data_IF_070809178665
#
_entry.id   IF_070809178665
#
_cell.length_a   1.000
_cell.length_b   1.000
_cell.length_c   1.000
_cell.angle_alpha   90.00
_cell.angle_beta   90.00
_cell.angle_gamma   90.00
#
_symmetry.space_group_name_H-M   'P 1'
#
loop_
_entity.id
_entity.type
_entity.pdbx_description
1 polymer ?
#
# COMPACT_ATOMS: atom_id res chain seq x y z
N UNK A 1 -23.13 -2.80 12.35
CA UNK A 1 -22.42 -1.56 11.31
C UNK A 1 -23.76 -1.24 10.71
N UNK A 2 -24.07 0.17 10.52
CA UNK A 2 -24.74 0.86 10.23
C UNK A 2 -24.54 1.63 8.96
N UNK A 3 -25.53 2.26 8.57
CA UNK A 3 -25.07 3.29 7.13
C UNK A 3 -25.01 2.88 5.69
N UNK A 4 -24.57 3.88 4.68
CA UNK A 4 -24.74 3.38 3.40
C UNK A 4 -23.57 2.37 2.91
N UNK A 5 -22.68 1.91 3.83
CA UNK A 5 -21.59 0.80 3.22
C UNK A 5 -21.66 -0.14 3.91
N UNK A 6 -23.25 -0.34 4.80
CA UNK A 6 -22.79 -1.64 5.59
C UNK A 6 -22.90 -3.35 5.01
N UNK A 7 -23.76 -3.27 3.53
CA UNK A 7 -23.82 -3.90 2.79
C UNK A 7 -22.74 -4.65 2.45
N UNK A 8 -21.70 -4.02 2.01
CA UNK A 8 -20.77 -4.48 1.20
C UNK A 8 -19.41 -5.11 2.32
N UNK A 9 -19.50 -4.56 3.64
CA UNK A 9 -18.48 -5.57 4.69
C UNK A 9 -18.19 -6.64 4.67
N UNK A 10 -19.50 -7.65 4.36
CA UNK A 10 -19.35 -9.47 3.98
C UNK A 10 -18.44 -9.70 2.44
N UNK A 11 -18.69 -9.04 1.23
CA UNK A 11 -17.92 -9.20 0.29
C UNK A 11 -16.33 -8.48 0.44
N UNK A 12 -15.98 -7.42 1.46
CA UNK A 12 -14.86 -6.60 1.69
C UNK A 12 -14.05 -8.03 2.85
N UNK A 13 -14.41 -8.84 2.91
CA UNK A 13 -13.76 -9.54 4.27
C UNK A 13 -13.37 -10.85 3.02
N UNK A 14 -14.48 -11.59 2.35
CA UNK A 14 -14.26 -12.11 1.37
C UNK A 14 -12.41 -12.01 0.58
N UNK A 15 -13.13 -10.95 0.02
CA UNK A 15 -12.30 -10.39 -0.79
C UNK A 15 -10.69 -9.97 -0.51
N UNK A 16 -10.68 -9.35 0.63
CA UNK A 16 -9.48 -9.20 1.19
C UNK A 16 -8.61 -10.91 2.02
N UNK A 17 -9.48 -11.47 2.23
CA UNK A 17 -9.24 -13.33 2.91
C UNK A 17 -8.76 -14.03 1.27
N UNK A 18 -9.03 -13.57 0.26
CA UNK A 18 -8.69 -14.37 -1.32
C UNK A 18 -7.49 -13.62 -1.59
N UNK A 19 -7.22 -12.37 -1.61
CA UNK A 19 -5.95 -11.84 -1.72
C UNK A 19 -4.89 -12.28 -0.63
N UNK A 20 -5.03 -12.85 0.63
CA UNK A 20 -4.10 -13.33 1.30
C UNK A 20 -3.92 -12.35 2.31
N UNK A 21 -4.82 -11.43 2.73
CA UNK A 21 -4.41 -10.75 3.90
C UNK A 21 -4.65 -11.62 5.52
N UNK A 22 -3.62 -11.06 6.24
CA UNK A 22 -3.98 -12.01 7.42
C UNK A 22 -5.33 -11.29 8.30
N UNK A 23 -5.50 -12.12 9.18
CA UNK A 23 -7.18 -12.05 9.99
C UNK A 23 -7.29 -11.03 10.45
N UNK A 24 -6.22 -10.70 11.33
CA UNK A 24 -6.36 -9.31 11.91
C UNK A 24 -6.52 -7.75 11.06
N UNK A 25 -5.66 -8.10 10.17
CA UNK A 25 -5.48 -7.29 8.83
C UNK A 25 -6.88 -6.37 8.25
N UNK A 26 -7.55 -7.95 8.20
CA UNK A 26 -9.13 -8.11 7.63
C UNK A 26 -9.67 -6.91 8.66
N UNK A 27 -9.60 -6.96 10.19
CA UNK A 27 -10.71 -6.71 11.21
C UNK A 27 -10.42 -5.27 11.10
N UNK A 28 -9.26 -4.69 10.63
CA UNK A 28 -8.55 -2.97 10.65
C UNK A 28 -9.52 -2.62 9.78
N UNK A 29 -9.77 -3.17 8.38
CA UNK A 29 -9.95 -2.84 7.42
C UNK A 29 -12.11 -2.68 7.33
N UNK A 30 -12.54 -3.94 7.86
CA UNK A 30 -13.68 -3.96 8.67
C UNK A 30 -14.04 -2.51 9.67
N UNK A 31 -13.59 -2.59 10.61
CA UNK A 31 -13.25 -1.19 11.07
C UNK A 31 -13.30 0.01 10.70
N UNK A 32 -12.74 -0.30 9.80
CA UNK A 32 -11.95 1.64 8.90
C UNK A 32 -13.54 1.73 7.93
N UNK A 33 -14.05 0.46 7.10
CA UNK A 33 -15.11 0.78 6.77
C UNK A 33 -16.06 0.71 7.72
N UNK A 34 -16.55 0.56 9.12
CA UNK A 34 -17.71 1.23 10.14
C UNK A 34 -17.63 2.39 10.11
N UNK A 35 -16.14 2.74 9.80
CA UNK A 35 -15.75 4.57 10.37
C UNK A 35 -16.03 5.40 8.86
N UNK A 36 -15.96 4.54 7.63
CA UNK A 36 -16.50 5.52 6.77
C UNK A 36 -17.64 5.85 6.21
N UNK A 37 -18.35 4.28 6.89
CA UNK A 37 -19.66 4.52 6.68
C UNK A 37 -20.77 5.43 7.66
N UNK A 38 -20.15 5.13 9.10
CA UNK A 38 -20.65 6.60 9.92
C UNK A 38 -20.32 8.20 9.74
N UNK A 39 -18.98 8.26 8.72
CA UNK A 39 -18.61 9.59 8.23
C UNK A 39 -19.60 9.99 7.57
N UNK A 40 -19.49 9.07 6.33
CA UNK A 40 -21.03 9.74 5.25
C UNK A 40 -22.31 9.40 6.06
N UNK A 41 -22.86 8.69 6.54
CA UNK A 41 -23.91 9.05 7.19
C UNK A 41 -24.30 10.37 8.14
N UNK A 42 -23.13 10.48 9.01
CA UNK A 42 -23.00 12.37 9.30
C UNK A 42 -22.92 13.37 8.77
N UNK A 43 -22.73 12.98 7.42
CA UNK A 43 -22.57 14.56 6.65
C UNK A 43 -23.75 14.31 5.13
N UNK A 44 -24.52 13.21 5.71
CA UNK A 44 -25.59 13.04 4.33
C UNK A 44 -24.93 13.13 2.94
N UNK A 45 -23.88 12.31 3.29
CA UNK A 45 -22.91 11.97 2.00
C UNK A 45 -23.30 10.64 0.96
N UNK A 46 -24.19 10.54 -0.27
CA UNK A 46 -23.71 9.29 -0.91
C UNK A 46 -22.56 8.62 -1.16
N UNK A 47 -22.52 7.16 -1.07
CA UNK A 47 -21.08 6.73 -1.49
C UNK A 47 -20.39 7.25 -2.64
N UNK A 48 -20.99 7.47 -3.61
CA UNK A 48 -20.63 8.40 -5.05
C UNK A 48 -20.22 9.93 -4.76
N UNK A 49 -20.43 10.43 -3.83
CA UNK A 49 -19.37 11.74 -3.35
C UNK A 49 -18.32 11.41 -2.53
N UNK A 50 -18.01 10.19 -2.19
CA UNK A 50 -16.45 9.64 -1.77
C UNK A 50 -15.71 9.81 -2.81
N UNK A 51 -15.41 11.07 -3.38
CA UNK A 51 -13.99 11.76 -4.33
C UNK A 51 -12.84 11.51 -3.54
N UNK A 52 -11.78 11.22 -4.78
CA UNK A 52 -10.48 11.31 -3.35
C UNK A 52 -10.22 12.34 -2.71
N UNK A 53 -10.67 14.20 -2.57
CA UNK A 53 -10.91 14.87 -1.50
C UNK A 53 -11.62 14.25 -0.83
N UNK A 54 -12.84 13.95 -0.57
CA UNK A 54 -13.36 13.60 0.33
C UNK A 54 -12.79 12.09 1.49
N UNK A 55 -11.99 11.26 0.64
CA UNK A 55 -11.79 9.89 1.21
C UNK A 55 -10.13 11.01 2.04
N UNK A 56 -9.26 12.12 1.51
CA UNK A 56 -8.80 12.89 2.01
C UNK A 56 -9.45 13.37 3.50
N UNK A 57 -10.21 14.22 3.03
CA UNK A 57 -11.26 14.69 4.52
C UNK A 57 -11.68 13.42 5.75
N UNK A 58 -11.98 12.50 5.16
CA UNK A 58 -12.07 11.55 6.36
C UNK A 58 -11.14 11.05 6.85
N UNK A 59 -9.88 10.90 6.23
CA UNK A 59 -8.62 10.66 6.70
C UNK A 59 -8.25 11.92 7.91
N UNK A 60 -8.54 13.33 7.82
CA UNK A 60 -7.84 14.25 8.58
C UNK A 60 -9.20 14.16 9.55
N UNK A 61 -10.47 14.18 9.10
CA UNK A 61 -11.28 14.29 10.57
C UNK A 61 -10.99 12.79 11.74
N UNK A 62 -10.34 11.33 11.07
CA UNK A 62 -10.28 10.35 11.33
C UNK A 62 -8.89 10.50 12.60
N UNK A 63 -7.66 11.54 11.82
CA UNK A 63 -6.16 11.86 12.49
C UNK A 63 -7.06 12.66 13.90
N UNK A 64 -8.21 14.13 13.76
CA UNK A 64 -8.31 14.24 14.57
C UNK A 64 -9.03 14.43 16.09
N UNK A 65 -9.91 13.12 15.53
CA UNK A 65 -10.42 11.76 16.65
C UNK A 65 -9.75 11.27 17.47
N UNK A 66 -7.85 11.69 17.30
CA UNK A 66 -7.35 10.73 17.78
C UNK A 66 -6.54 9.43 17.64
N UNK A 67 -7.33 9.00 16.40
CA UNK A 67 -6.54 7.48 16.09
C UNK A 67 -5.84 7.42 15.11
N UNK A 68 -4.64 6.41 15.75
CA UNK A 68 -3.22 5.93 15.35
C UNK A 68 -2.84 5.20 14.08
N UNK A 69 -4.26 4.39 13.63
CA UNK A 69 -3.98 3.25 12.36
C UNK A 69 -4.52 3.95 11.46
N UNK A 70 -4.70 3.80 10.15
CA UNK A 70 -5.31 3.75 8.86
C UNK A 70 -5.09 5.07 8.27
N UNK A 71 -4.61 6.12 8.88
CA UNK A 71 -4.91 7.54 8.67
C UNK A 71 -3.90 8.28 7.48
N UNK A 72 -3.64 7.13 6.55
CA UNK A 72 -3.02 7.70 5.08
C UNK A 72 -4.02 6.93 3.98
N UNK A 73 -3.52 7.80 2.87
CA UNK A 73 -4.42 7.46 1.87
C UNK A 73 -4.12 5.67 1.01
N UNK A 74 -2.82 5.37 1.63
CA UNK A 74 -1.94 4.12 1.20
C UNK A 74 -2.89 3.09 2.02
N UNK A 75 -3.46 3.01 3.57
CA UNK A 75 -4.04 2.13 4.46
C UNK A 75 -5.41 2.13 4.43
N UNK A 76 -5.76 2.96 3.28
CA UNK A 76 -7.45 2.94 2.84
C UNK A 76 -7.29 2.38 1.30
N UNK A 77 -6.45 2.54 0.86
CA UNK A 77 -6.34 1.97 -1.32
C UNK A 77 -6.82 0.64 -0.93
N UNK A 78 -6.83 -0.47 -0.06
CA UNK A 78 -7.65 -1.73 -0.18
C UNK A 78 -8.83 -1.03 -0.14
N UNK A 79 -9.29 -0.95 0.68
CA UNK A 79 -11.00 -0.82 1.02
C UNK A 79 -11.21 0.11 0.30
N UNK A 80 -10.85 1.54 -0.03
CA UNK A 80 -10.99 2.23 -1.66
C UNK A 80 -11.55 1.39 -3.13
N UNK A 81 -10.25 0.29 -3.06
CA UNK A 81 -10.38 -0.32 -4.41
C UNK A 81 -10.79 -1.19 -5.19
N UNK A 82 -11.33 -2.43 -3.55
CA UNK A 82 -12.60 -3.09 -3.45
C UNK A 82 -13.93 -2.42 -3.89
N UNK A 83 -14.63 -0.62 -3.34
CA UNK A 83 -15.39 -0.41 -3.63
C UNK A 83 -15.38 0.16 -4.68
N UNK A 84 -14.42 0.52 -5.49
CA UNK A 84 -14.19 1.04 -6.96
C UNK A 84 -14.63 -0.20 -7.40
N UNK A 85 -14.12 -1.31 -7.47
CA UNK A 85 -14.34 -2.64 -8.22
C UNK A 85 -16.12 -2.99 -8.63
N UNK A 86 -16.86 -2.32 -7.52
CA UNK A 86 -18.27 -2.39 -7.21
C UNK A 86 -18.96 -1.25 -8.17
N UNK A 87 -18.07 -0.30 -8.36
CA UNK A 87 -18.39 1.02 -9.12
C UNK A 87 -19.33 1.89 -8.01
N UNK A 88 -19.02 1.44 -6.56
CA UNK A 88 -20.18 2.23 -5.46
C UNK A 88 -19.76 3.22 -5.08
N UNK A 89 -17.98 3.68 -5.89
CA UNK A 89 -17.55 4.83 -5.10
C UNK A 89 -16.60 5.50 -6.61
N UNK A 90 -16.79 6.67 -6.95
CA UNK A 90 -16.28 6.98 -7.95
C UNK A 90 -14.56 6.63 -8.06
N UNK A 91 -14.23 5.81 -9.79
CA UNK A 91 -13.30 5.62 -10.15
C UNK A 91 -12.44 6.82 -9.92
N UNK A 92 -10.71 6.54 -9.01
CA UNK A 92 -9.92 7.40 -9.14
C UNK A 92 -9.65 7.59 -10.27
N UNK A 93 -9.16 8.02 -11.16
CA UNK A 93 -8.05 8.06 -12.16
C UNK A 93 -7.12 7.60 -11.32
N UNK A 94 -6.06 6.82 -11.23
CA UNK A 94 -4.24 6.24 -10.59
C UNK A 94 -3.71 7.90 -11.50
N UNK A 95 -3.30 8.27 -10.64
CA UNK A 95 -2.06 9.48 -11.51
C UNK A 95 -1.31 8.39 -12.36
N UNK A 96 -1.23 9.11 -13.51
CA UNK A 96 0.27 8.20 -14.43
C UNK A 96 1.31 8.34 -13.17
N UNK A 97 2.13 7.35 -13.39
CA UNK A 97 3.55 7.36 -12.75
C UNK A 97 4.04 8.85 -12.71
N UNK A 98 4.11 9.56 -11.98
CA UNK A 98 4.96 10.65 -12.13
C UNK A 98 6.08 10.66 -12.38
N UNK A 99 6.86 10.05 -11.25
CA UNK A 99 8.16 9.87 -10.74
C UNK A 99 8.34 8.26 -10.69
N UNK A 100 10.02 8.76 -10.70
CA UNK A 100 10.82 7.61 -11.11
C UNK A 100 10.62 6.41 -9.73
N UNK A 101 10.62 6.74 -8.35
CA UNK A 101 10.46 6.05 -7.34
C UNK A 101 8.85 5.39 -7.73
N UNK A 102 7.41 5.88 -8.16
CA UNK A 102 6.36 5.60 -8.84
C UNK A 102 6.58 4.37 -9.79
N UNK A 103 7.55 4.52 -10.64
CA UNK A 103 7.26 3.88 -11.51
C UNK A 103 8.13 2.63 -11.13
N UNK A 104 9.41 2.45 -10.33
CA UNK A 104 9.99 1.18 -9.47
C UNK A 104 8.85 0.47 -9.02
N UNK A 105 7.79 1.44 -8.36
CA UNK A 105 7.41 1.05 -7.17
C UNK A 105 6.47 -0.12 -8.12
N UNK A 106 5.90 0.53 -8.93
CA UNK A 106 4.81 -0.04 -10.04
C UNK A 106 5.63 -1.42 -11.03
N UNK A 107 6.60 -1.02 -11.18
CA UNK A 107 7.25 -2.44 -11.88
C UNK A 107 7.49 -3.51 -11.00
N UNK A 108 8.07 -3.41 -9.78
CA UNK A 108 8.32 -3.81 -8.51
C UNK A 108 6.90 -4.93 -8.22
N UNK A 109 6.06 -4.28 -8.27
CA UNK A 109 4.59 -5.12 -7.98
C UNK A 109 4.25 -5.73 -9.36
N UNK A 110 4.58 -5.46 -11.09
CA UNK A 110 4.19 -6.27 -11.56
C UNK A 110 5.28 -7.27 -11.51
N UNK A 111 5.77 -7.44 -10.94
CA UNK A 111 7.18 -8.65 -11.28
C UNK A 111 6.58 -9.74 -10.11
N UNK A 112 6.51 -9.02 -8.91
CA UNK A 112 5.81 -10.04 -7.37
C UNK A 112 4.40 -11.01 -7.94
N UNK A 113 4.08 -10.07 -8.79
CA UNK A 113 2.76 -10.70 -8.90
C UNK A 113 2.83 -11.89 -10.31
N UNK A 114 3.24 -11.38 -11.25
CA UNK A 114 3.81 -12.11 -12.25
C UNK A 114 5.13 -13.72 -12.24
N UNK A 115 6.13 -12.93 -11.74
CA UNK A 115 7.48 -13.91 -11.81
C UNK A 115 7.59 -14.99 -10.23
N UNK A 116 6.78 -14.08 -9.13
CA UNK A 116 7.01 -14.55 -8.15
C UNK A 116 5.79 -15.28 -7.39
N UNK A 117 4.56 -14.89 -7.64
CA UNK A 117 3.43 -15.25 -7.94
C UNK A 117 2.58 -14.99 -6.49
N UNK A 118 3.21 -13.76 -5.71
CA UNK A 118 2.70 -13.83 -4.26
C UNK A 118 1.34 -13.61 -4.50
N UNK A 119 0.76 -13.65 -3.19
CA UNK A 119 -0.48 -12.83 -3.22
C UNK A 119 -0.74 -11.63 -3.13
N UNK A 120 -2.02 -10.82 -3.75
CA UNK A 120 -1.78 -9.66 -3.45
C UNK A 120 -1.60 -8.34 -2.08
N UNK A 121 -2.06 -9.19 -1.27
CA UNK A 121 -1.85 -8.80 0.29
C UNK A 121 -0.30 -8.68 0.48
N UNK A 122 0.48 -9.71 0.44
CA UNK A 122 1.79 -9.78 0.63
C UNK A 122 2.70 -8.62 -0.61
N UNK A 123 2.26 -8.49 -1.82
CA UNK A 123 3.11 -8.03 -3.30
C UNK A 123 3.01 -6.26 -1.70
N UNK A 124 1.43 -6.08 -1.70
CA UNK A 124 0.87 -4.90 -0.60
C UNK A 124 2.12 -4.64 -0.02
N UNK A 125 2.30 -5.66 0.90
CA UNK A 125 3.46 -5.83 2.29
C UNK A 125 4.94 -5.56 1.81
N UNK A 126 5.49 -6.16 0.52
CA UNK A 126 6.51 -5.42 0.21
C UNK A 126 6.48 -4.23 -0.14
N UNK A 127 5.73 -4.28 -1.37
CA UNK A 127 5.41 -2.39 -1.57
C UNK A 127 6.02 -1.51 -0.82
N UNK A 128 5.59 -1.48 0.78
CA UNK A 128 5.86 -0.73 1.88
C UNK A 128 6.64 -0.81 2.22
N UNK A 129 7.86 -2.17 2.42
CA UNK A 129 8.85 -2.36 2.38
C UNK A 129 10.12 -1.53 2.03
N UNK A 130 9.45 -1.67 0.68
CA UNK A 130 10.34 -0.86 -0.22
C UNK A 130 10.33 0.28 -0.47
N UNK A 131 8.95 1.37 -0.16
CA UNK A 131 9.44 2.97 -0.12
C UNK A 131 10.00 3.23 1.14
N UNK A 132 10.17 2.51 2.64
CA UNK A 132 10.94 2.89 3.86
C UNK A 132 12.11 2.64 3.41
N UNK A 133 12.84 1.53 2.56
CA UNK A 133 14.02 1.57 1.64
C UNK A 133 14.09 2.82 0.89
N UNK A 134 13.62 3.12 0.14
CA UNK A 134 13.70 4.36 -0.80
C UNK A 134 13.99 5.93 -0.01
N UNK A 135 13.20 5.67 0.58
CA UNK A 135 13.36 6.78 1.90
C UNK A 135 14.95 7.10 2.53
N UNK A 136 15.17 5.46 2.74
CA UNK A 136 15.98 5.58 4.12
C UNK A 136 17.61 6.25 2.65
N UNK A 137 17.34 5.52 1.29
CA UNK A 137 18.64 6.34 0.86
C UNK A 137 19.18 7.76 0.26
N UNK A 138 17.80 8.71 1.00
CA UNK A 138 17.61 10.24 0.67
C UNK A 138 16.90 10.75 -0.40
N UNK A 139 15.91 9.34 -0.50
CA UNK A 139 14.85 10.12 -1.25
C UNK A 139 14.47 9.59 -2.45
N UNK A 140 13.36 9.97 -3.18
CA UNK A 140 12.92 9.73 -4.85
C UNK A 140 13.51 10.37 -5.79
N UNK A 141 15.17 10.72 -5.81
CA UNK A 141 15.65 11.68 -6.89
C UNK A 141 16.20 10.68 -7.71
N UNK A 142 16.12 10.87 -9.15
CA UNK A 142 16.04 10.07 -10.27
C UNK A 142 17.77 9.42 -10.16
N UNK A 143 18.42 10.42 -9.72
CA UNK A 143 19.67 10.45 -9.41
C UNK A 143 20.16 9.28 -8.48
N UNK A 144 19.36 9.09 -7.47
CA UNK A 144 19.69 7.89 -6.19
C UNK A 144 19.09 6.58 -6.49
N UNK A 145 18.20 6.71 -7.24
CA UNK A 145 17.23 5.55 -8.49
C UNK A 145 17.92 4.96 -9.42
N UNK A 146 18.75 6.02 -10.10
CA UNK A 146 19.55 5.43 -11.28
C UNK A 146 21.09 4.63 -10.55
N UNK A 147 21.74 5.42 -9.30
CA UNK A 147 23.07 4.51 -8.44
C UNK A 147 22.09 3.23 -7.69
N UNK A 148 21.00 2.90 -7.62
CA UNK A 148 20.70 1.54 -7.01
C UNK A 148 21.59 0.42 -7.32
N UNK A 149 22.41 0.11 -6.65
CA UNK A 149 22.93 -1.40 -6.68
C UNK A 149 22.82 -2.24 -5.79
N UNK A 150 23.26 -3.55 -6.08
CA UNK A 150 23.14 -4.71 -5.47
C UNK A 150 23.57 -4.13 -4.74
N UNK A 151 25.08 -3.49 -4.37
CA UNK A 151 25.84 -3.39 -2.78
C UNK A 151 24.90 -2.77 -1.60
N UNK A 152 23.87 -1.26 -2.30
CA UNK A 152 23.01 -0.56 -1.56
C UNK A 152 21.97 -1.20 -0.64
N UNK A 153 21.24 -2.26 -1.45
CA UNK A 153 20.39 -3.03 -1.34
C UNK A 153 21.04 -4.53 0.04
N UNK A 154 21.93 -4.88 -0.60
CA UNK A 154 22.49 -5.47 0.51
C UNK A 154 22.83 -5.02 1.62
N UNK A 155 23.62 -3.92 1.86
CA UNK A 155 24.48 -2.64 2.73
C UNK A 155 23.15 -2.30 4.06
N UNK A 156 21.71 -2.31 3.14
CA UNK A 156 20.35 -1.57 3.47
C UNK A 156 20.36 -3.09 4.54
N UNK A 157 20.05 -4.29 4.25
CA UNK A 157 19.47 -4.97 4.72
C UNK A 157 20.22 -5.82 6.02
N UNK A 158 21.78 -5.97 5.55
CA UNK A 158 22.50 -5.91 7.04
C UNK A 158 22.75 -4.91 7.80
N UNK A 159 22.63 -3.54 7.78
CA UNK A 159 21.78 -2.96 8.52
C UNK A 159 20.47 -2.75 8.98
N UNK A 160 19.28 -3.34 8.42
CA UNK A 160 18.42 -3.79 8.99
C UNK A 160 18.67 -4.38 9.80
N UNK A 161 19.14 -6.05 9.34
CA UNK A 161 19.32 -6.66 10.47
C UNK A 161 19.99 -6.98 11.83
N UNK A 162 21.17 -5.88 11.52
CA UNK A 162 21.95 -5.58 12.62
C UNK A 162 20.57 -5.05 13.64
N UNK A 163 20.08 -4.23 13.60
CA UNK A 163 19.13 -3.23 14.12
C UNK A 163 17.93 -3.88 14.74
N UNK A 164 17.60 -5.34 14.30
CA UNK A 164 16.99 -5.91 14.27
C UNK A 164 17.05 -7.45 15.46
N UNK A 165 18.48 -7.53 15.67
CA UNK A 165 18.96 -8.09 16.49
C UNK A 165 18.34 -8.63 17.86
N UNK A 166 17.64 -9.96 17.81
CA UNK A 166 17.01 -10.43 18.82
C UNK A 166 15.62 -10.20 18.72
N UNK A 167 15.04 -10.40 17.30
CA UNK A 167 13.53 -10.42 16.94
C UNK A 167 13.72 -11.34 15.89
N UNK A 168 12.58 -12.00 15.62
CA UNK A 168 12.16 -12.75 15.37
C UNK A 168 11.99 -12.45 13.26
N UNK A 169 12.86 -13.42 12.30
CA UNK A 169 13.45 -12.61 11.37
C UNK A 169 11.76 -12.05 10.57
N UNK A 170 11.66 -10.98 9.86
CA UNK A 170 10.60 -10.87 9.53
C UNK A 170 10.73 -10.33 7.86
N UNK A 171 9.92 -10.37 7.40
CA UNK A 171 9.56 -10.23 5.12
C UNK A 171 10.14 -9.57 5.01
N UNK A 172 11.44 -8.38 5.33
CA UNK A 172 11.70 -7.32 5.12
C UNK A 172 12.74 -7.48 4.02
N UNK A 173 13.67 -8.76 4.64
CA UNK A 173 14.64 -9.40 3.72
C UNK A 173 14.52 -9.65 2.05
N UNK A 174 13.18 -10.42 2.38
CA UNK A 174 12.51 -10.54 0.97
C UNK A 174 12.41 -9.45 0.18
N UNK A 175 12.08 -7.60 0.48
CA UNK A 175 12.00 -6.66 0.01
C UNK A 175 13.19 -6.12 -0.68
N UNK A 176 14.59 -6.17 0.01
CA UNK A 176 15.69 -5.54 -0.37
C UNK A 176 15.81 -6.27 -1.59
N UNK A 177 16.09 -7.24 -1.66
CA UNK A 177 16.42 -8.57 -2.76
C UNK A 177 15.72 -8.30 -4.07
N UNK A 178 14.39 -8.43 -3.89
CA UNK A 178 13.47 -8.26 -4.95
C UNK A 178 13.12 -7.10 -5.48
N UNK A 179 13.87 -5.65 -4.49
CA UNK A 179 13.84 -4.35 -5.14
C UNK A 179 14.80 -4.46 -6.39
N UNK A 180 15.74 -4.90 -5.93
CA UNK A 180 17.24 -4.90 -6.81
C UNK A 180 16.86 -5.86 -7.99
N UNK A 181 16.03 -6.76 -8.01
CA UNK A 181 15.93 -7.80 -9.49
C UNK A 181 14.67 -6.73 -10.56
N UNK A 182 14.12 -5.65 -9.80
CA UNK A 182 13.13 -5.13 -10.12
C UNK A 182 13.66 -3.97 -11.32
N UNK A 183 15.39 -3.26 -10.47
CA UNK A 183 16.20 -2.49 -11.40
C UNK A 183 16.29 -2.81 -12.51
N UNK A 184 15.78 -2.19 -14.28
CA UNK A 184 16.24 -2.60 -15.24
C UNK A 184 17.72 -2.58 -14.75
N UNK A 185 18.35 -3.93 -15.73
CA UNK A 185 19.38 -3.80 -16.03
C UNK A 185 19.93 -2.65 -16.96
N UNK A 186 20.29 -1.58 -17.07
CA UNK A 186 21.42 -0.82 -17.71
C UNK A 186 22.16 -1.06 -18.78
N UNK A 187 21.66 -2.04 -19.43
CA UNK A 187 22.38 -2.65 -20.40
C UNK A 187 23.97 -1.44 -20.79
N UNK A 188 24.96 -2.14 -20.10
CA UNK A 188 26.30 -1.58 -20.46
C UNK A 188 26.07 -2.31 -22.18
N UNK A 189 26.62 -1.10 -23.18
CA UNK A 189 26.81 -1.70 -24.21
C UNK A 189 26.88 -0.09 -25.37
N UNK A 190 28.70 0.14 -24.74
CA UNK A 190 29.98 -0.03 -25.55
C UNK A 190 30.18 1.31 -26.20
#
# INVERSE_FOLDING_TARGET
MEGPLAAFAGGLRRELAGQGYAVGTIGDHLHLLADLSGWLDDRALTPQELTTRRAAEFLRDRRRRGCRAGLTTRAIAPLLGYLRGLQVVPLSVPPVPATPEEMLLANYRDHLLGERGVTAGTATHYLRCARVFLRSLGGSSDAALAGLSTAHVTEYVLAWAERRRGKAPDLVTLAGAAVAAAVPACGGSD
#
